data_IF_561205737972
#
_entry.id   IF_561205737972
#
_cell.length_a   1.000
_cell.length_b   1.000
_cell.length_c   1.000
_cell.angle_alpha   90.00
_cell.angle_beta   90.00
_cell.angle_gamma   90.00
#
_symmetry.space_group_name_H-M   'P 1'
#
loop_
_entity.id
_entity.type
_entity.pdbx_description
1 polymer ?
#
# COMPACT_ATOMS: atom_id res chain seq x y z
N UNK A 1 41.07 48.86 -27.17
CA UNK A 1 41.31 48.60 -25.77
C UNK A 1 40.53 49.93 -25.44
N UNK A 2 39.84 49.10 -24.17
CA UNK A 2 39.54 49.79 -23.11
C UNK A 2 40.17 49.04 -21.75
N UNK A 3 41.12 49.86 -21.40
CA UNK A 3 41.49 49.55 -19.49
C UNK A 3 40.47 50.03 -18.61
N UNK A 4 39.20 49.37 -18.10
CA UNK A 4 38.96 49.94 -17.04
C UNK A 4 38.75 48.74 -16.11
N UNK A 5 39.91 48.63 -15.23
CA UNK A 5 39.72 47.12 -13.94
C UNK A 5 39.72 48.12 -13.00
N UNK A 6 38.70 47.59 -12.11
CA UNK A 6 38.95 47.69 -10.53
C UNK A 6 38.33 49.27 -10.27
N UNK A 7 37.64 49.34 -9.74
CA UNK A 7 37.09 48.88 -8.02
C UNK A 7 35.78 48.49 -8.09
N UNK A 8 35.43 47.41 -7.11
CA UNK A 8 33.92 47.43 -6.15
C UNK A 8 33.46 46.22 -6.43
N UNK A 9 34.59 44.96 -6.09
CA UNK A 9 33.82 43.70 -5.52
C UNK A 9 33.09 44.67 -4.31
N UNK A 10 31.64 44.53 -4.47
CA UNK A 10 30.98 44.65 -2.85
C UNK A 10 29.37 44.22 -3.80
N UNK A 11 28.76 43.69 -4.73
CA UNK A 11 27.14 43.63 -4.70
C UNK A 11 26.90 42.11 -5.49
N UNK A 12 27.45 41.04 -4.47
CA UNK A 12 26.95 39.96 -4.86
C UNK A 12 26.53 39.19 -3.21
N UNK A 13 26.54 39.92 -2.48
CA UNK A 13 26.08 39.33 -0.90
C UNK A 13 24.31 40.21 -0.48
N UNK A 14 23.78 39.81 -1.20
CA UNK A 14 22.51 39.19 -1.02
C UNK A 14 21.40 38.94 -1.69
N UNK A 15 20.76 37.68 -1.50
CA UNK A 15 19.71 36.92 -1.95
C UNK A 15 20.01 35.49 -3.02
N UNK A 16 21.25 35.07 -2.35
CA UNK A 16 21.63 33.65 -2.41
C UNK A 16 21.63 32.78 -0.99
N UNK A 17 20.65 33.18 0.23
CA UNK A 17 20.22 31.78 0.55
C UNK A 17 19.89 30.52 -0.65
N UNK A 18 21.00 30.12 -1.00
CA UNK A 18 21.25 28.63 -1.42
C UNK A 18 20.43 27.99 -0.20
N UNK A 19 19.55 27.68 -0.03
CA UNK A 19 18.97 26.61 0.83
C UNK A 19 20.15 25.12 0.53
N UNK A 20 21.34 25.72 0.57
CA UNK A 20 21.51 23.57 0.83
C UNK A 20 20.46 23.01 1.67
N UNK A 21 19.95 22.49 0.96
CA UNK A 21 19.07 21.10 0.78
C UNK A 21 20.04 20.79 1.51
N UNK A 22 20.66 19.61 2.75
CA UNK A 22 21.42 19.14 2.97
C UNK A 22 20.85 17.69 2.03
N UNK A 23 21.53 17.42 1.46
CA UNK A 23 21.51 16.05 0.30
C UNK A 23 21.52 14.94 1.70
N UNK A 24 21.08 14.71 2.70
CA UNK A 24 21.19 13.62 2.80
C UNK A 24 20.91 12.49 2.23
N UNK A 25 21.89 11.94 2.26
CA UNK A 25 22.20 10.75 1.32
C UNK A 25 20.53 9.87 1.24
N UNK A 26 20.05 9.48 0.10
CA UNK A 26 18.44 9.35 -0.21
C UNK A 26 19.23 7.82 0.15
N UNK A 27 18.19 7.17 0.48
CA UNK A 27 18.77 5.41 1.58
C UNK A 27 18.00 4.42 0.02
N UNK A 28 19.42 3.95 -0.46
CA UNK A 28 19.44 3.31 -1.52
C UNK A 28 18.20 1.99 -1.31
N UNK A 29 17.36 1.86 -1.98
CA UNK A 29 15.92 0.72 -2.02
C UNK A 29 16.21 -0.49 -1.36
N UNK A 30 17.50 -0.83 -2.71
CA UNK A 30 18.16 -2.19 -2.66
C UNK A 30 18.92 -2.80 -1.20
N UNK A 31 19.54 -1.53 -0.75
CA UNK A 31 20.39 -1.32 0.56
C UNK A 31 19.52 -1.36 1.64
N UNK A 32 18.09 -0.30 1.87
CA UNK A 32 17.55 -0.28 2.85
C UNK A 32 16.80 -1.54 3.99
N UNK A 33 17.09 -1.29 4.98
CA UNK A 33 16.71 -2.28 6.48
C UNK A 33 15.28 -2.74 5.86
N UNK A 34 14.96 -3.99 5.28
CA UNK A 34 13.26 -4.43 5.20
C UNK A 34 13.07 -4.78 6.47
N UNK A 35 11.82 -4.36 6.89
CA UNK A 35 11.29 -4.94 8.30
C UNK A 35 10.74 -5.95 8.33
N UNK A 36 10.10 -7.18 9.24
CA UNK A 36 9.87 -8.38 8.66
C UNK A 36 8.70 -8.03 10.22
N UNK A 37 7.52 -9.06 10.16
CA UNK A 37 6.89 -9.06 11.64
C UNK A 37 7.75 -10.32 12.57
N UNK A 38 8.26 -9.60 14.14
CA UNK A 38 8.68 -10.54 14.95
C UNK A 38 7.96 -11.69 15.15
N UNK A 39 7.95 -12.78 16.04
CA UNK A 39 7.36 -13.91 16.60
C UNK A 39 6.30 -13.20 17.18
N UNK A 40 6.22 -12.45 18.22
CA UNK A 40 5.16 -11.63 18.84
C UNK A 40 4.13 -11.06 18.38
N UNK A 41 4.93 -10.29 17.15
CA UNK A 41 3.42 -9.76 16.38
C UNK A 41 3.02 -10.55 15.08
N UNK A 42 3.42 -11.84 15.17
CA UNK A 42 3.07 -12.92 14.16
C UNK A 42 1.72 -13.44 15.32
N UNK A 43 1.91 -13.71 15.93
CA UNK A 43 0.87 -14.31 17.31
C UNK A 43 -0.23 -13.26 17.36
N UNK A 44 0.70 -12.06 17.86
CA UNK A 44 -0.78 -10.18 18.04
C UNK A 44 -1.15 -11.10 16.61
N UNK A 45 -1.52 -10.48 15.05
CA UNK A 45 -1.22 -11.24 14.25
C UNK A 45 -2.70 -12.06 13.74
N UNK A 46 -2.43 -13.48 14.30
CA UNK A 46 -3.10 -13.98 14.31
C UNK A 46 -4.59 -14.22 14.07
N UNK A 47 -5.47 -13.27 15.14
CA UNK A 47 -6.43 -13.49 14.81
C UNK A 47 -7.16 -12.64 13.11
N UNK A 48 -6.36 -12.01 12.97
CA UNK A 48 -6.62 -11.04 11.67
C UNK A 48 -6.27 -11.82 10.34
N UNK A 49 -5.03 -12.66 10.71
CA UNK A 49 -5.07 -13.30 9.70
C UNK A 49 -5.46 -14.33 9.08
N UNK A 50 -6.42 -15.18 10.29
CA UNK A 50 -7.98 -15.77 10.04
C UNK A 50 -8.24 -15.04 9.04
N UNK A 51 -8.79 -14.31 8.98
CA UNK A 51 -10.03 -13.54 8.02
C UNK A 51 -9.37 -12.93 7.13
N UNK A 52 -8.28 -13.03 6.64
CA UNK A 52 -7.50 -12.55 5.49
C UNK A 52 -5.77 -11.38 5.64
N UNK A 53 -5.47 -11.36 4.64
CA UNK A 53 -4.07 -10.86 4.61
C UNK A 53 -4.28 -9.35 5.36
N UNK A 54 -3.24 -9.58 6.44
CA UNK A 54 -2.47 -7.90 6.84
C UNK A 54 -1.48 -7.09 5.98
N UNK A 55 -1.88 -6.00 6.27
CA UNK A 55 -0.34 -4.98 5.55
C UNK A 55 0.35 -4.38 6.39
N UNK A 56 1.53 -4.18 6.71
CA UNK A 56 2.18 -3.47 7.14
C UNK A 56 2.92 -2.20 6.18
N UNK A 57 2.85 -0.76 6.70
CA UNK A 57 3.42 -0.03 5.33
C UNK A 57 4.21 0.64 6.66
N UNK A 58 5.08 0.35 6.78
CA UNK A 58 6.38 1.10 7.53
C UNK A 58 7.36 2.40 7.18
N UNK A 59 6.94 2.98 7.64
CA UNK A 59 8.23 4.91 7.54
C UNK A 59 9.05 4.96 8.62
N UNK A 60 10.28 5.16 7.94
CA UNK A 60 11.70 4.67 8.13
C UNK A 60 12.02 6.02 9.17
N UNK A 61 11.69 7.35 8.92
CA UNK A 61 12.21 8.84 9.64
C UNK A 61 11.26 9.84 9.11
N UNK A 62 11.17 10.02 7.34
CA UNK A 62 9.90 11.00 7.12
C UNK A 62 8.83 10.60 6.08
N UNK A 63 7.65 10.95 6.48
CA UNK A 63 6.24 11.18 5.42
C UNK A 63 6.76 10.90 3.84
N UNK A 64 7.93 11.45 3.58
CA UNK A 64 8.58 11.14 2.34
C UNK A 64 9.45 10.40 1.96
N UNK A 65 10.02 9.20 2.48
CA UNK A 65 10.91 8.12 2.22
C UNK A 65 9.51 6.58 1.53
N UNK A 66 10.48 6.31 0.96
CA UNK A 66 9.85 5.44 0.38
C UNK A 66 9.35 3.56 1.56
N UNK A 67 8.48 3.56 1.92
CA UNK A 67 7.71 3.02 2.77
C UNK A 67 8.39 1.44 2.74
N UNK A 68 8.44 0.67 3.63
CA UNK A 68 8.78 -0.78 3.32
C UNK A 68 7.28 -0.99 3.42
N UNK A 69 6.88 -1.87 2.82
CA UNK A 69 5.44 -2.81 2.77
C UNK A 69 5.66 -3.93 2.86
N UNK A 70 4.65 -4.89 4.33
CA UNK A 70 5.39 -6.07 4.38
C UNK A 70 3.65 -6.68 4.84
N UNK A 71 3.51 -7.06 4.15
CA UNK A 71 2.19 -8.02 3.43
C UNK A 71 2.73 -9.40 4.79
N UNK A 72 1.24 -9.71 5.49
CA UNK A 72 1.50 -11.46 5.95
C UNK A 72 -0.03 -12.17 5.06
N UNK A 73 -0.01 -13.19 5.35
CA UNK A 73 -1.41 -14.13 4.63
C UNK A 73 -1.04 -15.37 5.56
N UNK A 74 -2.15 -16.75 5.75
CA UNK A 74 -2.29 -17.32 5.93
C UNK A 74 -2.14 -17.93 4.76
N UNK A 75 -1.54 -19.16 4.58
CA UNK A 75 -1.72 -20.50 3.17
C UNK A 75 -1.82 -21.74 3.51
N UNK A 76 -3.37 -22.20 3.31
CA UNK A 76 -3.95 -23.39 3.27
C UNK A 76 -2.96 -24.66 2.43
N UNK A 77 -1.57 -24.41 3.01
CA UNK A 77 -0.75 -25.31 2.37
C UNK A 77 0.85 -25.21 2.92
N UNK A 78 1.48 -26.51 2.78
CA UNK A 78 2.51 -26.80 3.21
C UNK A 78 3.66 -25.33 3.08
N UNK A 79 4.25 -25.37 4.35
CA UNK A 79 5.75 -24.39 3.89
C UNK A 79 6.63 -24.80 2.73
N UNK A 80 6.84 -25.89 2.56
CA UNK A 80 8.00 -26.80 1.25
C UNK A 80 6.82 -26.50 -0.13
N UNK A 81 5.89 -26.38 -0.14
CA UNK A 81 4.51 -26.13 -1.30
C UNK A 81 4.79 -24.77 -2.06
N UNK A 82 4.87 -23.72 -0.62
CA UNK A 82 4.59 -22.19 -1.05
C UNK A 82 6.36 -22.05 -1.52
N UNK A 83 7.21 -22.57 -1.26
CA UNK A 83 8.83 -22.48 -1.15
C UNK A 83 8.95 -23.08 -2.45
N UNK A 84 8.42 -23.79 -2.88
CA UNK A 84 8.43 -24.76 -3.97
C UNK A 84 7.96 -23.27 -5.45
N UNK A 85 6.90 -22.94 -4.77
CA UNK A 85 6.20 -21.66 -6.14
C UNK A 85 6.90 -20.52 -6.16
N UNK A 86 7.70 -20.01 -4.98
CA UNK A 86 8.76 -18.87 -5.33
C UNK A 86 10.22 -19.27 -5.60
N UNK A 87 10.26 -20.46 -5.73
CA UNK A 87 11.46 -20.78 -6.02
C UNK A 87 11.32 -20.82 -7.60
N UNK A 88 10.35 -20.66 -8.50
CA UNK A 88 10.69 -21.48 -9.60
C UNK A 88 10.19 -20.14 -10.26
N UNK A 89 10.50 -18.61 -10.55
CA UNK A 89 10.13 -17.25 -11.13
C UNK A 89 9.80 -17.75 -12.63
N UNK A 90 9.74 -19.06 -13.51
CA UNK A 90 9.92 -19.06 -14.89
C UNK A 90 8.36 -19.58 -14.87
N UNK A 91 7.66 -20.23 -13.58
CA UNK A 91 6.19 -20.35 -13.43
C UNK A 91 5.39 -19.36 -13.39
N UNK A 92 5.97 -18.36 -12.95
CA UNK A 92 5.25 -17.38 -12.70
C UNK A 92 3.93 -17.16 -13.71
N UNK A 93 4.30 -17.20 -15.27
CA UNK A 93 3.19 -16.76 -16.37
C UNK A 93 2.50 -17.66 -16.09
N UNK A 94 2.35 -19.01 -15.79
CA UNK A 94 1.20 -20.18 -15.63
C UNK A 94 0.15 -19.63 -15.11
N UNK A 95 -0.07 -18.67 -13.81
CA UNK A 95 -0.92 -18.22 -12.93
C UNK A 95 -0.60 -16.69 -12.22
N UNK A 96 0.33 -16.26 -12.84
CA UNK A 96 -0.21 -15.10 -12.64
C UNK A 96 -0.70 -13.97 -14.19
N UNK A 97 -2.04 -13.83 -14.50
CA UNK A 97 -2.02 -13.72 -15.58
C UNK A 97 -1.31 -12.78 -16.20
N UNK A 98 -1.55 -11.26 -15.59
CA UNK A 98 -0.26 -9.99 -15.89
C UNK A 98 0.99 -10.39 -16.43
N UNK A 99 1.54 -11.45 -15.90
CA UNK A 99 2.95 -11.89 -16.30
C UNK A 99 2.99 -12.38 -17.24
N UNK A 100 3.46 -11.70 -18.55
CA UNK A 100 3.52 -12.08 -19.91
C UNK A 100 4.57 -13.40 -19.90
N UNK A 101 5.86 -13.00 -19.24
CA UNK A 101 6.85 -13.70 -19.45
C UNK A 101 8.03 -13.61 -18.12
N UNK A 102 8.77 -14.85 -17.89
CA UNK A 102 10.06 -14.47 -16.80
C UNK A 102 10.88 -15.56 -17.94
N UNK A 103 12.00 -14.85 -18.45
CA UNK A 103 13.04 -15.73 -19.10
C UNK A 103 14.66 -15.68 -17.77
N UNK A 104 14.97 -16.96 -17.41
CA UNK A 104 16.00 -17.17 -16.86
C UNK A 104 17.14 -16.79 -17.10
N UNK A 105 18.18 -16.03 -16.70
CA UNK A 105 19.14 -15.76 -17.70
C UNK A 105 20.33 -16.65 -17.14
N UNK A 106 20.31 -16.80 -15.71
CA UNK A 106 21.92 -17.35 -15.06
C UNK A 106 21.18 -18.09 -13.80
N UNK A 107 21.35 -19.34 -13.63
CA UNK A 107 21.66 -20.13 -12.16
C UNK A 107 22.97 -20.20 -11.63
N UNK A 108 23.75 -20.01 -10.37
CA UNK A 108 24.86 -19.62 -10.33
C UNK A 108 24.48 -20.13 -8.54
N UNK A 109 24.27 -21.30 -7.93
CA UNK A 109 24.38 -21.85 -6.84
C UNK A 109 23.36 -21.76 -6.30
N UNK A 110 22.82 -21.04 -4.89
CA UNK A 110 21.79 -20.27 -4.57
C UNK A 110 21.03 -19.17 -5.34
N UNK A 111 21.93 -18.59 -6.39
CA UNK A 111 21.35 -17.00 -6.76
C UNK A 111 20.48 -18.03 -8.28
N UNK A 112 19.46 -17.11 -9.07
CA UNK A 112 18.95 -17.07 -10.26
C UNK A 112 18.58 -15.83 -10.79
N UNK A 113 19.21 -15.46 -11.87
CA UNK A 113 19.37 -14.35 -12.67
C UNK A 113 17.75 -14.35 -13.48
N UNK A 114 17.35 -13.54 -13.74
CA UNK A 114 15.86 -13.27 -14.84
C UNK A 114 15.48 -12.53 -15.00
N UNK A 115 14.87 -12.40 -16.08
CA UNK A 115 14.32 -11.02 -16.56
C UNK A 115 12.60 -11.48 -16.47
N UNK A 116 11.92 -10.38 -16.70
CA UNK A 116 10.57 -10.65 -16.40
C UNK A 116 9.74 -9.42 -17.27
N UNK A 117 8.59 -9.73 -17.59
CA UNK A 117 7.78 -8.75 -18.63
C UNK A 117 6.26 -9.08 -17.78
N UNK A 118 6.02 -7.72 -17.32
CA UNK A 118 4.60 -7.76 -16.91
C UNK A 118 3.35 -6.39 -17.90
N UNK A 119 2.43 -7.20 -18.41
CA UNK A 119 1.52 -6.98 -19.35
C UNK A 119 -0.10 -6.38 -18.37
N UNK A 120 0.09 -5.25 -18.97
CA UNK A 120 -1.17 -4.44 -18.37
C UNK A 120 -1.96 -3.60 -19.98
N UNK A 121 -3.49 -3.57 -20.07
CA UNK A 121 -3.70 -3.34 -21.08
C UNK A 121 -3.68 -1.88 -21.81
N UNK A 122 -2.40 -0.93 -21.41
CA UNK A 122 -2.22 -0.17 -22.05
C UNK A 122 -0.65 0.55 -22.07
N UNK A 123 -0.07 -0.72 -21.51
CA UNK A 123 1.69 -0.75 -21.23
C UNK A 123 2.09 -1.90 -21.16
N UNK A 124 3.59 -2.25 -21.09
CA UNK A 124 4.58 -3.20 -20.79
C UNK A 124 5.49 -2.79 -19.29
N UNK A 125 5.82 -3.42 -18.32
CA UNK A 125 6.83 -2.85 -17.61
C UNK A 125 7.90 -4.47 -17.73
N UNK A 126 8.75 -3.94 -17.37
CA UNK A 126 9.75 -4.70 -17.78
C UNK A 126 11.05 -4.56 -16.73
N UNK A 127 11.46 -5.87 -16.33
CA UNK A 127 12.73 -5.94 -14.94
C UNK A 127 13.63 -7.10 -15.23
N UNK A 128 14.89 -6.69 -13.92
CA UNK A 128 15.56 -7.39 -13.99
C UNK A 128 15.67 -8.02 -12.82
N UNK A 129 15.71 -9.31 -12.39
CA UNK A 129 15.88 -9.59 -10.59
C UNK A 129 16.86 -10.53 -10.41
N UNK A 130 17.43 -10.61 -9.12
CA UNK A 130 18.20 -11.77 -8.56
C UNK A 130 17.44 -12.13 -7.31
N UNK A 131 17.00 -13.76 -7.76
CA UNK A 131 16.55 -13.75 -6.70
C UNK A 131 17.61 -14.94 -5.96
N UNK A 132 17.54 -15.20 -4.78
CA UNK A 132 18.41 -15.87 -3.83
C UNK A 132 17.81 -16.88 -2.91
N UNK A 133 17.76 -18.17 -2.84
CA UNK A 133 17.36 -18.88 -1.64
C UNK A 133 18.45 -18.95 -1.04
N UNK A 134 18.01 -19.01 0.39
CA UNK A 134 18.50 -19.39 1.72
C UNK A 134 18.02 -21.01 1.85
N UNK A 135 19.08 -21.65 2.57
CA UNK A 135 18.36 -23.00 2.82
C UNK A 135 17.49 -22.93 3.65
N UNK A 136 16.93 -24.34 3.86
CA UNK A 136 15.51 -24.50 4.98
C UNK A 136 16.45 -24.75 6.18
N UNK A 137 15.35 -23.98 7.41
CA UNK A 137 16.02 -24.22 8.43
C UNK A 137 14.53 -25.08 8.85
N UNK A 138 14.07 -25.49 10.11
CA UNK A 138 13.35 -26.26 11.11
C UNK A 138 12.42 -25.51 11.66
N UNK A 139 12.92 -24.23 12.25
CA UNK A 139 12.28 -23.03 12.98
C UNK A 139 12.09 -21.77 12.31
N UNK A 140 12.41 -21.34 11.66
CA UNK A 140 12.58 -20.28 10.89
C UNK A 140 12.17 -20.35 9.80
N UNK A 141 11.85 -21.75 8.74
CA UNK A 141 11.47 -22.04 7.76
C UNK A 141 12.06 -21.91 6.41
N UNK A 142 11.52 -21.26 5.41
CA UNK A 142 12.18 -20.69 4.58
C UNK A 142 12.31 -19.59 4.03
N UNK A 143 13.46 -19.29 3.22
CA UNK A 143 13.77 -17.48 2.93
C UNK A 143 14.33 -16.91 1.67
N UNK A 144 13.20 -16.01 0.47
CA UNK A 144 13.91 -15.95 -0.31
C UNK A 144 14.27 -14.35 -0.60
N UNK A 145 15.07 -13.72 -0.85
CA UNK A 145 15.19 -12.56 -1.22
C UNK A 145 15.85 -12.41 -2.44
N UNK A 146 14.79 -11.33 -3.54
CA UNK A 146 14.98 -10.63 -4.47
C UNK A 146 15.18 -9.64 -4.84
N UNK A 147 16.35 -8.86 -5.43
CA UNK A 147 16.43 -7.70 -5.57
C UNK A 147 16.41 -7.45 -7.36
N UNK A 148 16.06 -6.31 -7.35
CA UNK A 148 15.38 -5.99 -8.77
C UNK A 148 16.58 -4.87 -9.23
N UNK A 149 17.31 -5.31 -9.72
CA UNK A 149 18.70 -4.40 -10.60
C UNK A 149 18.56 -3.01 -11.61
N UNK A 150 17.51 -3.79 -11.92
CA UNK A 150 16.89 -2.60 -12.91
C UNK A 150 15.82 -2.40 -13.56
N UNK A 151 15.38 -2.00 -14.95
CA UNK A 151 13.97 -1.88 -15.16
C UNK A 151 13.12 -0.99 -15.13
N UNK A 152 11.67 -0.79 -15.51
CA UNK A 152 10.97 -0.10 -15.26
C UNK A 152 9.88 -0.13 -14.17
N UNK A 153 9.98 -0.50 -13.33
CA UNK A 153 9.52 -0.55 -11.96
C UNK A 153 10.88 0.12 -11.25
N UNK A 154 11.92 0.53 -11.42
CA UNK A 154 13.14 1.29 -11.05
C UNK A 154 13.97 -0.15 -10.35
N UNK A 155 14.58 0.32 -9.20
CA UNK A 155 15.41 -0.35 -8.30
C UNK A 155 14.57 -0.64 -7.00
N UNK A 156 15.07 -2.01 -6.10
CA UNK A 156 14.77 -2.63 -5.01
C UNK A 156 15.04 -4.16 -4.78
N UNK A 157 13.92 -4.31 -3.46
CA UNK A 157 14.55 -5.22 -2.82
C UNK A 157 13.52 -6.01 -1.94
N UNK A 158 13.11 -7.47 -2.49
CA UNK A 158 11.81 -8.36 -1.84
C UNK A 158 12.36 -9.41 -1.34
N UNK A 159 11.55 -9.84 0.21
CA UNK A 159 11.99 -10.66 0.76
C UNK A 159 10.35 -11.40 1.24
N UNK A 160 10.58 -12.83 0.74
CA UNK A 160 10.15 -13.97 1.22
C UNK A 160 10.10 -14.98 2.72
N UNK A 161 9.37 -15.03 3.65
CA UNK A 161 9.88 -15.59 4.58
C UNK A 161 8.69 -16.95 4.44
N UNK A 162 8.53 -17.29 4.78
CA UNK A 162 7.60 -19.10 4.72
C UNK A 162 8.01 -19.28 6.44
N UNK A 163 6.97 -19.51 7.18
CA UNK A 163 7.28 -19.90 8.63
C UNK A 163 6.08 -21.23 8.46
N UNK A 164 6.49 -22.64 9.11
CA UNK A 164 5.46 -23.40 9.38
C UNK A 164 4.48 -23.13 10.26
N UNK A 165 3.22 -23.95 9.87
CA UNK A 165 2.53 -23.09 10.43
C UNK A 165 1.17 -24.89 10.87
N UNK A 166 1.90 -25.78 11.07
CA UNK A 166 1.28 -27.12 10.63
C UNK A 166 1.51 -27.55 9.66
N UNK A 167 1.38 -28.83 9.67
CA UNK A 167 1.72 -29.86 8.30
C UNK A 167 0.91 -29.43 7.12
N UNK A 168 -0.13 -29.06 7.22
CA UNK A 168 -0.93 -28.09 6.05
C UNK A 168 -1.30 -26.69 5.39
N UNK A 169 -0.14 -26.00 6.80
CA UNK A 169 -0.45 -24.89 6.59
C UNK A 169 0.70 -23.88 6.91
N UNK A 170 0.64 -22.56 6.44
CA UNK A 170 2.15 -21.77 6.41
C UNK A 170 1.52 -20.60 6.57
N UNK A 171 2.49 -19.76 7.04
CA UNK A 171 2.37 -18.18 7.25
C UNK A 171 3.64 -17.26 6.23
N UNK A 172 3.06 -16.94 5.32
CA UNK A 172 3.84 -15.95 4.42
C UNK A 172 3.85 -14.92 4.56
N UNK A 173 5.42 -14.31 5.17
CA UNK A 173 5.71 -12.91 5.26
C UNK A 173 6.51 -12.30 3.79
N UNK A 174 6.00 -11.30 3.14
CA UNK A 174 6.31 -10.96 1.87
C UNK A 174 6.54 -9.47 2.23
N UNK A 175 7.80 -9.16 2.28
CA UNK A 175 8.57 -7.90 2.51
C UNK A 175 9.08 -6.99 1.17
N UNK A 176 8.61 -5.97 0.71
CA UNK A 176 8.85 -5.18 -0.42
C UNK A 176 9.23 -3.58 0.14
N UNK A 177 10.28 -3.31 -1.00
CA UNK A 177 10.93 -2.10 -0.62
C UNK A 177 11.40 -1.64 -2.40
N UNK A 178 10.52 -0.69 -3.20
CA UNK A 178 10.75 -0.55 -4.91
C UNK A 178 11.22 1.05 -4.28
N UNK A 179 11.72 1.30 -5.45
CA UNK A 179 11.84 2.74 -5.72
C UNK A 179 11.78 3.00 -7.37
N UNK A 180 10.64 3.40 -7.59
CA UNK A 180 10.13 3.70 -8.93
C UNK A 180 10.39 5.45 -9.61
N UNK A 181 11.15 5.91 -8.63
CA UNK A 181 11.21 7.53 -9.02
C UNK A 181 12.04 7.59 -10.47
N UNK A 182 13.13 6.76 -10.07
CA UNK A 182 14.15 6.88 -11.64
C UNK A 182 13.67 5.92 -13.12
N UNK A 183 12.63 5.39 -12.81
CA UNK A 183 11.66 4.40 -13.70
C UNK A 183 11.46 4.98 -15.13
N UNK A 184 10.96 4.77 -16.23
CA UNK A 184 10.25 4.70 -17.70
C UNK A 184 9.66 6.04 -17.16
N UNK A 185 9.34 6.51 -18.68
CA UNK A 185 8.86 8.29 -18.24
C UNK A 185 7.10 7.88 -17.94
N UNK A 186 6.44 6.78 -18.46
CA UNK A 186 4.96 6.98 -17.96
C UNK A 186 4.99 6.41 -16.50
N UNK A 187 6.16 5.71 -16.17
CA UNK A 187 5.93 5.52 -14.64
C UNK A 187 6.65 6.72 -13.72
N UNK A 188 7.83 7.79 -13.94
CA UNK A 188 7.82 9.07 -13.89
C UNK A 188 6.15 9.73 -13.90
N UNK A 189 6.02 10.28 -14.78
CA UNK A 189 4.49 10.61 -14.95
C UNK A 189 3.71 10.31 -13.95
N UNK A 190 3.40 9.28 -13.56
CA UNK A 190 2.89 8.58 -12.93
C UNK A 190 3.00 8.82 -11.47
N UNK A 191 4.10 8.45 -11.28
CA UNK A 191 5.42 9.21 -9.76
C UNK A 191 5.43 10.82 -9.77
N UNK A 192 5.21 11.33 -10.38
CA UNK A 192 5.36 13.00 -10.66
C UNK A 192 4.22 13.60 -9.98
N UNK A 193 2.80 12.68 -10.28
CA UNK A 193 1.96 13.51 -8.57
C UNK A 193 2.76 13.48 -7.67
N UNK A 194 3.61 13.15 -7.55
CA UNK A 194 4.20 12.86 -5.92
C UNK A 194 4.30 11.12 -5.47
N UNK A 195 4.93 11.59 -4.53
CA UNK A 195 5.20 10.26 -3.60
C UNK A 195 4.18 9.27 -2.88
N UNK A 196 2.74 9.40 -3.61
CA UNK A 196 1.36 8.58 -3.06
C UNK A 196 1.14 7.89 -4.36
N UNK A 197 1.45 7.94 -5.09
CA UNK A 197 1.11 7.33 -6.49
C UNK A 197 2.17 5.71 -6.51
N UNK A 198 3.34 6.18 -6.39
CA UNK A 198 4.42 4.86 -6.10
C UNK A 198 4.05 4.21 -4.95
N UNK A 199 3.36 4.86 -3.50
CA UNK A 199 3.33 3.87 -2.80
C UNK A 199 2.05 3.03 -2.82
N UNK A 200 0.88 3.63 -3.66
CA UNK A 200 -0.61 2.70 -4.07
C UNK A 200 -0.32 1.24 -4.89
N UNK A 201 1.33 1.86 -6.13
CA UNK A 201 1.46 0.86 -7.09
C UNK A 201 2.37 -0.17 -6.63
N UNK A 202 3.02 0.41 -5.25
CA UNK A 202 3.89 -0.73 -4.25
C UNK A 202 3.25 -1.93 -3.58
N UNK A 203 2.08 -1.46 -3.12
CA UNK A 203 0.70 -1.87 -2.33
C UNK A 203 0.41 -2.81 -3.12
N UNK A 204 -0.29 -2.27 -4.56
CA UNK A 204 -0.90 -3.14 -5.06
C UNK A 204 -0.63 -4.45 -5.70
N UNK A 205 0.62 -3.75 -6.32
CA UNK A 205 2.08 -5.03 -6.97
C UNK A 205 2.37 -6.09 -5.83
N UNK A 206 2.27 -5.50 -4.37
CA UNK A 206 3.13 -6.83 -3.32
C UNK A 206 1.70 -7.72 -2.78
N UNK A 207 0.52 -7.21 -2.54
CA UNK A 207 -0.55 -7.71 -2.84
C UNK A 207 -1.01 -8.54 -3.77
N UNK A 208 -0.76 -8.23 -5.38
CA UNK A 208 -0.85 -9.18 -6.38
C UNK A 208 0.08 -10.40 -6.42
N UNK A 209 1.40 -9.96 -5.98
CA UNK A 209 2.07 -11.06 -6.08
C UNK A 209 1.92 -12.29 -4.93
N UNK A 210 1.55 -11.70 -3.65
CA UNK A 210 1.23 -12.33 -2.41
C UNK A 210 0.15 -13.25 -3.13
N UNK A 211 -0.57 -13.08 -3.50
CA UNK A 211 -2.28 -13.23 -3.36
C UNK A 211 -2.12 -14.05 -4.56
N UNK A 212 -1.64 -14.17 -5.90
CA UNK A 212 -1.48 -15.20 -6.75
C UNK A 212 -0.28 -16.14 -6.33
N UNK A 213 0.69 -16.20 -5.64
CA UNK A 213 1.21 -17.19 -4.85
C UNK A 213 0.66 -17.89 -4.21
N UNK A 214 0.15 -16.91 -3.24
CA UNK A 214 -0.95 -18.20 -2.46
C UNK A 214 -1.90 -19.03 -2.92
N UNK A 215 -2.67 -18.56 -3.94
CA UNK A 215 -3.93 -19.03 -4.33
C UNK A 215 -3.22 -20.77 -5.54
N UNK A 216 -2.02 -20.36 -5.95
CA UNK A 216 -1.10 -21.52 -6.42
C UNK A 216 -0.99 -22.28 -6.00
N UNK A 217 -0.30 -22.14 -4.53
CA UNK A 217 0.24 -23.10 -3.59
C UNK A 217 -0.77 -23.84 -2.56
N UNK A 218 -2.36 -23.40 -2.70
CA UNK A 218 -3.51 -23.67 -2.16
C UNK A 218 -3.74 -25.16 -2.77
N UNK A 219 -3.48 -24.24 -4.14
CA UNK A 219 -4.11 -25.11 -5.40
C UNK A 219 -3.12 -26.69 -5.63
N UNK A 220 -1.83 -26.57 -5.30
CA UNK A 220 -1.02 -27.52 -5.70
C UNK A 220 -0.94 -28.06 -4.22
N UNK A 221 -1.57 -27.82 -3.16
CA UNK A 221 -1.80 -28.40 -1.95
C UNK A 221 -3.36 -29.24 -1.96
N UNK A 222 -4.34 -29.16 -3.23
CA UNK A 222 -5.42 -29.60 -3.27
C UNK A 222 -6.94 -28.99 -2.82
N UNK A 223 -6.32 -27.53 -2.71
CA UNK A 223 -7.19 -26.89 -2.33
C UNK A 223 -7.91 -26.20 -3.61
N UNK A 224 -9.24 -25.64 -2.94
CA UNK A 224 -10.46 -25.03 -3.87
C UNK A 224 -11.20 -24.17 -3.85
N UNK A 225 -10.85 -22.50 -4.19
CA UNK A 225 -11.16 -21.71 -4.16
C UNK A 225 -12.03 -20.89 -4.96
N UNK A 226 -13.21 -21.76 -5.02
CA UNK A 226 -14.23 -20.54 -6.28
C UNK A 226 -15.39 -20.66 -5.47
N UNK A 227 -16.14 -20.16 -4.75
CA UNK A 227 -17.18 -20.25 -3.74
C UNK A 227 -17.44 -18.02 -3.35
N UNK A 228 -18.47 -17.86 -4.65
CA UNK A 228 -18.55 -16.57 -4.27
C UNK A 228 -19.34 -16.07 -3.38
N UNK A 229 -18.70 -15.43 -2.52
CA UNK A 229 -19.18 -15.38 -0.79
C UNK A 229 -20.08 -14.09 -1.01
N UNK A 230 -21.30 -14.20 -0.49
CA UNK A 230 -22.72 -13.49 -0.26
C UNK A 230 -21.67 -11.97 0.61
N UNK A 231 -22.19 -11.11 -0.04
CA UNK A 231 -21.61 -9.50 0.44
C UNK A 231 -21.80 -9.47 2.26
N UNK A 232 -21.13 -9.29 3.15
CA UNK A 232 -21.61 -9.32 4.43
C UNK A 232 -21.90 -7.11 5.13
N UNK A 233 -22.47 -7.63 5.95
CA UNK A 233 -22.88 -5.98 6.12
C UNK A 233 -21.36 -5.29 6.77
N UNK A 234 -21.29 -4.24 6.54
CA UNK A 234 -20.08 -3.35 7.24
C UNK A 234 -19.88 -3.41 8.37
N UNK A 235 -19.10 -3.72 9.33
CA UNK A 235 -19.17 -4.28 10.82
C UNK A 235 -17.72 -3.35 11.14
N UNK A 236 -17.49 -2.76 12.51
CA UNK A 236 -16.64 -2.63 12.85
C UNK A 236 -15.75 -3.52 12.95
N UNK A 237 -14.18 -3.36 12.95
CA UNK A 237 -13.15 -4.46 13.03
C UNK A 237 -13.00 -4.42 14.29
N UNK A 238 -13.08 -6.01 15.36
CA UNK A 238 -12.44 -5.99 16.45
C UNK A 238 -10.91 -6.24 16.42
N UNK A 239 -10.63 -4.41 16.84
CA UNK A 239 -9.28 -4.14 16.81
C UNK A 239 -8.77 -3.53 18.11
N UNK A 240 -7.84 -4.31 18.94
CA UNK A 240 -6.99 -3.98 20.01
C UNK A 240 -5.65 -3.08 19.90
N UNK A 241 -6.33 -1.58 19.90
CA UNK A 241 -5.11 -0.66 19.50
C UNK A 241 -4.27 -0.86 20.31
N UNK A 242 -4.41 -0.63 21.67
CA UNK A 242 -3.54 -0.85 22.94
C UNK A 242 -2.07 -2.03 22.64
N UNK A 243 -3.19 -3.09 22.06
CA UNK A 243 -1.62 -4.45 21.83
C UNK A 243 -1.07 -4.21 20.69
N UNK A 244 -1.76 -3.82 19.32
CA UNK A 244 -1.05 -3.24 18.37
C UNK A 244 -0.27 -2.14 17.98
N UNK A 245 0.13 -1.34 20.12
CA UNK A 245 0.47 0.04 19.74
C UNK A 245 2.05 0.20 19.62
N UNK A 246 2.71 -1.09 19.67
CA UNK A 246 4.14 -1.58 19.23
C UNK A 246 4.19 -0.96 17.43
N UNK A 247 3.50 -1.78 16.48
CA UNK A 247 3.78 -2.05 15.11
C UNK A 247 2.83 -0.77 14.98
N UNK A 248 1.92 -0.40 15.77
CA UNK A 248 1.22 1.04 14.73
C UNK A 248 2.49 2.98 15.11
N UNK A 249 3.45 2.50 15.82
CA UNK A 249 4.57 3.22 15.82
C UNK A 249 5.64 3.23 14.84
N UNK A 250 5.35 2.02 14.50
CA UNK A 250 6.59 1.83 13.03
C UNK A 250 5.53 2.40 11.78
N UNK A 251 4.11 2.54 11.48
CA UNK A 251 3.82 2.42 10.33
C UNK A 251 2.15 2.41 10.54
N UNK A 252 1.34 1.99 9.26
CA UNK A 252 -0.25 1.92 9.20
C UNK A 252 -0.35 0.23 8.92
N UNK A 253 -1.50 -0.03 9.90
CA UNK A 253 -1.85 -1.99 9.38
C UNK A 253 -2.65 -1.66 8.63
N UNK A 254 -2.95 -2.33 7.73
CA UNK A 254 -4.37 -2.57 6.50
C UNK A 254 -4.41 -4.03 6.73
N UNK A 255 -6.22 -4.32 7.54
CA UNK A 255 -6.65 -5.13 7.30
C UNK A 255 -7.39 -5.96 6.76
N UNK A 256 -7.58 -6.89 5.65
CA UNK A 256 -8.35 -7.35 4.86
C UNK A 256 -9.23 -8.52 5.34
N UNK A 257 -10.58 -8.44 5.25
CA UNK A 257 -11.86 -9.63 5.44
C UNK A 257 -11.77 -10.24 4.05
N UNK A 258 -11.16 -11.44 3.48
CA UNK A 258 -11.45 -12.25 2.29
C UNK A 258 -12.49 -13.16 2.94
N UNK A 259 -13.54 -13.32 1.81
CA UNK A 259 -14.35 -14.74 1.99
C UNK A 259 -14.56 -15.41 0.85
N UNK A 260 -13.05 -16.55 0.48
CA UNK A 260 -12.68 -17.10 -0.61
C UNK A 260 -12.04 -15.75 -1.40
N UNK A 261 -12.60 -15.57 -2.43
CA UNK A 261 -11.88 -14.63 -3.55
C UNK A 261 -12.71 -13.19 -3.17
N UNK A 262 -13.56 -13.17 -2.22
CA UNK A 262 -14.61 -11.73 -1.83
C UNK A 262 -14.05 -10.87 -1.04
N UNK A 263 -13.25 -10.02 -1.60
CA UNK A 263 -13.03 -8.71 -0.62
C UNK A 263 -14.30 -8.04 0.47
N UNK A 264 -14.61 -8.67 1.70
CA UNK A 264 -15.72 -8.19 2.00
C UNK A 264 -15.64 -7.06 2.82
N UNK A 265 -14.91 -6.13 3.08
CA UNK A 265 -13.96 -5.24 3.74
C UNK A 265 -12.53 -5.21 4.10
N UNK A 266 -11.97 -3.91 4.43
CA UNK A 266 -11.16 -3.58 4.18
C UNK A 266 -10.60 -2.33 5.68
N UNK A 267 -9.89 -2.92 7.00
CA UNK A 267 -9.83 -1.96 7.05
C UNK A 267 -8.19 -1.33 7.31
N UNK A 268 -7.89 0.33 7.84
CA UNK A 268 -7.17 0.92 8.38
C UNK A 268 -7.08 1.55 9.49
N UNK A 269 -5.63 0.66 10.61
CA UNK A 269 -5.54 1.30 12.10
C UNK A 269 -3.88 2.28 11.60
N UNK A 270 -4.03 3.41 12.76
CA UNK A 270 -2.99 4.21 12.44
C UNK A 270 -2.80 4.90 13.52
N UNK A 271 -1.67 5.71 13.71
CA UNK A 271 -1.55 6.60 14.77
C UNK A 271 -1.41 8.05 13.53
N UNK A 272 -2.16 9.21 14.74
CA UNK A 272 -2.68 9.86 13.74
C UNK A 272 -1.40 11.44 14.25
N UNK A 273 -1.23 11.24 15.39
CA UNK A 273 0.06 11.62 15.82
C UNK A 273 -0.64 13.41 16.44
N UNK A 274 -1.80 13.60 17.04
CA UNK A 274 -2.33 14.49 17.48
C UNK A 274 -3.79 14.15 18.59
N UNK A 275 -4.51 14.83 19.12
CA UNK A 275 -5.52 14.81 20.09
C UNK A 275 -6.62 14.63 19.61
N UNK A 276 -7.46 13.38 19.86
CA UNK A 276 -9.10 13.20 18.86
C UNK A 276 -9.86 14.27 18.64
N UNK A 277 -9.38 15.85 19.77
CA UNK A 277 -10.60 16.69 19.19
C UNK A 277 -9.84 17.18 17.80
N UNK A 278 -8.63 17.06 17.48
CA UNK A 278 -8.10 17.52 16.24
C UNK A 278 -8.42 16.90 15.04
N UNK A 279 -7.62 15.50 15.48
CA UNK A 279 -8.08 14.46 14.86
C UNK A 279 -9.74 14.59 13.73
N UNK A 280 -10.59 14.56 14.76
CA UNK A 280 -11.83 14.64 14.52
C UNK A 280 -12.42 15.82 13.81
N UNK A 281 -11.27 17.18 13.85
CA UNK A 281 -12.04 18.55 13.53
C UNK A 281 -12.16 18.20 11.73
N UNK A 282 -10.57 17.63 11.42
CA UNK A 282 -10.35 17.41 10.24
C UNK A 282 -11.39 16.25 9.04
N UNK A 283 -11.48 15.17 10.55
CA UNK A 283 -12.39 14.15 9.42
C UNK A 283 -13.62 14.53 9.51
N UNK A 284 -14.28 15.57 9.83
CA UNK A 284 -15.26 16.12 10.13
C UNK A 284 -15.89 17.43 8.85
N UNK A 285 -14.34 17.78 8.21
CA UNK A 285 -14.38 18.83 7.66
C UNK A 285 -14.02 17.97 5.89
N UNK A 286 -14.63 17.98 5.48
CA UNK A 286 -14.65 17.53 3.60
C UNK A 286 -13.47 18.11 2.70
N UNK A 287 -13.31 19.44 3.05
CA UNK A 287 -12.37 20.03 2.12
C UNK A 287 -10.80 20.24 2.60
N UNK A 288 -10.94 20.36 3.68
CA UNK A 288 -9.65 20.30 4.83
C UNK A 288 -8.97 18.66 4.19
N UNK A 289 -9.87 17.50 4.40
CA UNK A 289 -9.17 16.46 4.15
C UNK A 289 -9.54 16.01 2.24
N UNK A 290 -10.16 16.02 1.68
CA UNK A 290 -9.39 16.35 0.29
C UNK A 290 -8.74 17.06 -0.38
N UNK A 291 -7.69 18.19 0.47
CA UNK A 291 -6.42 18.56 0.06
C UNK A 291 -5.58 17.75 0.16
N UNK A 292 -5.42 17.13 0.76
CA UNK A 292 -4.54 16.34 1.42
C UNK A 292 -4.15 14.70 0.94
N UNK A 293 -5.24 14.06 -0.25
CA UNK A 293 -5.26 12.66 -0.63
C UNK A 293 -4.15 13.01 -1.85
N UNK A 294 -4.39 13.62 -3.03
CA UNK A 294 -3.21 13.74 -3.60
C UNK A 294 -3.32 15.17 -3.97
N UNK A 295 -2.36 15.48 -4.75
CA UNK A 295 -1.98 17.15 -5.41
C UNK A 295 -3.29 17.13 -6.00
N UNK A 296 -3.70 18.51 -6.16
CA UNK A 296 -4.90 18.86 -6.87
C UNK A 296 -6.37 18.69 -6.57
N UNK A 297 -6.05 16.89 -5.63
CA UNK A 297 -7.43 16.73 -5.09
C UNK A 297 -8.03 17.93 -4.40
N UNK A 298 -9.26 18.03 -4.98
CA UNK A 298 -10.12 18.99 -3.71
C UNK A 298 -11.83 18.35 -3.80
N UNK A 299 -12.11 18.52 -2.62
CA UNK A 299 -13.42 18.92 -2.49
C UNK A 299 -14.09 19.76 -1.75
N UNK A 300 -15.80 19.58 -2.30
CA UNK A 300 -16.57 20.93 -1.99
C UNK A 300 -17.81 20.70 -1.30
N UNK A 301 -18.50 21.57 -0.34
CA UNK A 301 -19.62 21.23 -0.05
C UNK A 301 -20.53 21.73 -0.60
N UNK A 302 -21.55 21.11 -0.94
CA UNK A 302 -22.80 21.62 -1.83
C UNK A 302 -23.89 21.77 -0.84
N UNK A 303 -23.66 20.81 0.33
CA UNK A 303 -25.13 21.32 0.81
C UNK A 303 -24.75 20.46 2.56
N UNK A 304 -25.28 21.57 3.30
CA UNK A 304 -25.26 21.37 4.82
C UNK A 304 -27.02 20.96 5.67
N UNK A 305 -27.21 19.92 5.83
CA UNK A 305 -28.52 19.32 6.22
C UNK A 305 -28.76 18.81 7.35
N UNK A 306 -29.52 18.26 8.41
CA UNK A 306 -29.78 18.43 9.42
C UNK A 306 -29.38 15.90 9.21
N UNK A 307 -29.57 15.96 7.56
CA UNK A 307 -28.92 14.22 6.91
C UNK A 307 -27.70 14.25 7.18
N UNK A 308 -27.19 15.36 7.24
CA UNK A 308 -25.23 15.46 6.86
C UNK A 308 -24.54 16.24 5.89
N UNK A 309 -23.76 16.12 5.74
CA UNK A 309 -23.09 17.07 4.94
C UNK A 309 -22.81 16.35 3.76
N UNK A 310 -23.11 16.85 2.62
CA UNK A 310 -23.03 16.23 0.56
C UNK A 310 -21.73 17.30 0.47
N UNK A 311 -20.92 16.53 -0.52
CA UNK A 311 -20.03 17.28 -0.92
C UNK A 311 -19.80 16.59 -2.15
N UNK A 312 -19.41 17.31 -3.38
CA UNK A 312 -18.71 16.44 -4.46
C UNK A 312 -17.00 16.64 -3.91
N UNK A 313 -16.37 15.68 -4.98
CA UNK A 313 -14.96 15.09 -4.74
C UNK A 313 -14.34 14.78 -6.29
N UNK A 314 -13.35 15.87 -6.32
CA UNK A 314 -12.33 15.12 -7.41
C UNK A 314 -10.98 14.86 -7.19
N UNK A 315 -10.68 13.56 -7.66
CA UNK A 315 -8.80 13.34 -7.99
C UNK A 315 -8.60 13.76 -9.11
N UNK A 316 -7.70 14.19 -9.33
CA UNK A 316 -7.42 14.69 -10.82
C UNK A 316 -6.06 13.50 -10.68
N UNK A 317 -6.30 12.76 -11.92
CA UNK A 317 -4.79 11.75 -12.43
C UNK A 317 -5.11 12.06 -14.02
N UNK A 318 -3.82 12.13 -14.15
CA UNK A 318 -3.09 11.80 -15.36
C UNK A 318 -4.49 10.62 -16.16
N UNK A 319 -4.98 11.49 -17.55
CA UNK A 319 -5.25 10.56 -18.30
C UNK A 319 -6.78 10.16 -17.80
N UNK A 320 -7.06 10.49 -16.52
CA UNK A 320 -8.62 10.42 -15.72
C UNK A 320 -8.88 11.26 -14.80
N UNK A 321 -10.07 11.13 -15.34
CA UNK A 321 -11.03 12.41 -14.23
C UNK A 321 -11.78 11.24 -13.34
N UNK A 322 -11.50 11.32 -11.67
CA UNK A 322 -12.26 10.34 -11.05
C UNK A 322 -12.57 11.27 -9.74
N UNK A 323 -14.10 11.12 -9.76
CA UNK A 323 -14.61 12.21 -9.11
C UNK A 323 -16.39 11.45 -8.94
N UNK A 324 -17.08 12.39 -7.92
CA UNK A 324 -18.30 11.54 -7.40
C UNK A 324 -18.98 12.71 -6.28
N UNK A 325 -20.21 12.20 -5.42
CA UNK A 325 -20.73 13.36 -4.72
C UNK A 325 -20.59 11.64 -3.59
N UNK A 326 -20.81 12.19 -2.03
CA UNK A 326 -20.30 11.36 -1.04
C UNK A 326 -21.34 12.03 -0.11
N UNK A 327 -21.65 11.84 1.18
CA UNK A 327 -22.61 12.11 1.90
C UNK A 327 -21.83 11.56 3.86
N UNK A 328 -21.07 12.96 4.56
CA UNK A 328 -20.90 13.14 5.45
C UNK A 328 -21.91 12.91 6.55
N UNK A 329 -21.94 11.52 7.49
CA UNK A 329 -22.83 11.83 8.59
C UNK A 329 -22.06 12.08 9.58
N UNK A 330 -22.16 13.28 10.75
CA UNK A 330 -21.18 13.11 11.75
C UNK A 330 -22.26 12.60 12.88
N UNK A 331 -21.46 11.80 13.44
CA UNK A 331 -21.40 11.55 15.14
C UNK A 331 -20.45 11.31 16.09
N UNK A 332 -20.89 11.36 17.55
CA UNK A 332 -19.64 11.50 18.07
C UNK A 332 -18.78 10.16 18.34
N UNK A 333 -19.56 8.53 18.08
CA UNK A 333 -18.53 7.84 17.86
C UNK A 333 -18.07 7.54 16.49
N UNK A 334 -18.71 7.18 15.72
CA UNK A 334 -18.32 6.47 14.64
C UNK A 334 -18.79 7.63 13.05
N UNK A 335 -17.84 8.23 12.63
CA UNK A 335 -18.18 9.19 11.46
C UNK A 335 -18.28 8.17 10.42
N UNK A 336 -19.71 8.08 9.68
CA UNK A 336 -20.38 7.92 8.48
C UNK A 336 -19.74 8.43 6.89
N UNK A 337 -19.10 7.80 5.95
CA UNK A 337 -19.37 8.47 4.69
C UNK A 337 -19.56 7.46 3.59
N UNK A 338 -20.34 7.60 2.49
CA UNK A 338 -21.15 6.92 1.76
C UNK A 338 -21.26 7.93 0.45
N UNK A 339 -21.02 6.74 -0.62
CA UNK A 339 -21.13 7.08 -1.78
C UNK A 339 -22.41 7.79 -1.65
N UNK A 340 -22.89 8.85 -3.20
CA UNK A 340 -23.95 8.96 -3.70
C UNK A 340 -24.04 8.57 -4.93
N UNK A 341 -23.03 9.33 -5.76
CA UNK A 341 -22.87 9.40 -7.36
C UNK A 341 -21.58 9.25 -7.82
N UNK A 342 -21.16 9.12 -8.63
CA UNK A 342 -19.82 8.62 -9.68
C UNK A 342 -19.44 7.99 -9.33
N UNK A 343 -17.65 8.06 -9.26
CA UNK A 343 -16.65 6.92 -9.40
C UNK A 343 -17.10 6.61 -7.02
N UNK A 344 -16.82 5.26 -7.02
CA UNK A 344 -17.44 4.70 -5.72
C UNK A 344 -18.38 5.43 -5.43
N UNK A 345 -19.78 5.27 -6.16
CA UNK A 345 -21.05 5.60 -5.46
C UNK A 345 -21.89 4.76 -4.23
N UNK A 346 -21.53 3.13 -4.77
CA UNK A 346 -21.76 2.35 -3.47
C UNK A 346 -20.55 2.25 -2.40
N UNK A 347 -19.44 3.14 -2.12
CA UNK A 347 -18.61 2.61 -1.24
C UNK A 347 -19.16 3.47 -0.07
N UNK A 348 -18.78 2.50 1.08
CA UNK A 348 -19.30 2.78 2.54
C UNK A 348 -18.14 2.79 3.66
N UNK A 349 -17.54 4.07 4.31
CA UNK A 349 -16.47 4.37 4.67
C UNK A 349 -16.80 4.63 6.09
N UNK A 350 -16.56 4.15 7.35
CA UNK A 350 -16.58 4.26 8.56
C UNK A 350 -15.39 4.98 9.33
N UNK A 351 -15.45 5.79 10.44
CA UNK A 351 -14.13 5.69 10.79
C UNK A 351 -14.41 6.18 12.62
N UNK A 352 -13.49 5.51 13.34
CA UNK A 352 -13.68 5.99 14.76
C UNK A 352 -11.93 6.18 15.09
N UNK A 353 -12.29 7.14 16.65
CA UNK A 353 -10.62 6.84 17.09
C UNK A 353 -10.81 6.51 18.10
N UNK A 354 -9.50 6.12 18.66
CA UNK A 354 -9.30 5.25 19.92
C UNK A 354 -8.01 6.79 20.89
N UNK A 355 -8.66 6.65 22.20
CA UNK A 355 -7.61 7.20 22.66
C UNK A 355 -6.50 6.41 23.40
N UNK A 356 -5.07 7.03 23.03
CA UNK A 356 -3.96 6.32 23.76
C UNK A 356 -3.78 7.08 25.01
N UNK A 357 -3.23 6.68 26.09
CA UNK A 357 -2.90 6.56 27.62
C UNK A 357 -1.98 8.26 27.22
N UNK A 358 -1.53 8.65 26.37
CA UNK A 358 -1.34 10.08 26.25
C UNK A 358 -1.39 10.74 25.56
N UNK A 359 -2.84 10.85 25.52
CA UNK A 359 -3.82 11.63 25.06
C UNK A 359 -3.88 11.79 23.42
N UNK A 360 -2.46 11.21 22.46
CA UNK A 360 -2.68 10.78 21.15
C UNK A 360 -4.11 10.02 20.98
N UNK A 361 -4.46 10.26 19.71
CA UNK A 361 -5.53 9.80 18.85
C UNK A 361 -4.85 8.36 18.07
N UNK A 362 -5.42 7.28 18.07
CA UNK A 362 -5.59 6.30 16.71
C UNK A 362 -6.49 6.49 16.06
N UNK A 363 -7.13 6.03 14.75
CA UNK A 363 -7.95 6.12 14.04
C UNK A 363 -7.99 4.62 13.84
N UNK A 364 -9.36 4.13 13.51
CA UNK A 364 -9.64 2.65 12.77
C UNK A 364 -10.39 3.63 11.86
N UNK A 365 -10.00 3.06 10.72
CA UNK A 365 -11.22 3.19 9.01
C UNK A 365 -11.07 1.82 9.07
N UNK A 366 -12.91 1.81 8.48
CA UNK A 366 -12.99 0.48 7.70
C UNK A 366 -13.95 0.92 6.68
N UNK A 367 -14.12 -0.05 5.79
CA UNK A 367 -15.03 0.30 4.27
C UNK A 367 -15.09 -0.91 3.43
N UNK A 368 -16.25 -1.03 2.69
CA UNK A 368 -16.41 -1.46 1.67
C UNK A 368 -16.87 -0.72 0.11
N UNK A 369 -16.21 -1.36 -0.84
CA UNK A 369 -16.69 -0.07 -1.93
C UNK A 369 -15.90 -1.36 -3.07
N UNK A 370 -16.50 -1.37 -4.86
CA UNK A 370 -16.16 -2.21 -5.30
C UNK A 370 -15.35 -1.38 -6.28
N UNK A 371 -14.18 -1.94 -6.21
CA UNK A 371 -13.33 -0.83 -7.58
C UNK A 371 -13.93 -1.11 -9.04
N UNK A 372 -15.01 -2.44 -9.09
CA UNK A 372 -15.61 -2.13 -10.36
C UNK A 372 -16.00 -0.89 -10.89
N UNK A 373 -16.45 0.10 -10.20
CA UNK A 373 -17.63 0.96 -9.80
C UNK A 373 -16.16 1.68 -10.29
N UNK A 374 -15.42 2.20 -10.70
CA UNK A 374 -14.19 2.88 -11.15
C UNK A 374 -14.48 3.40 -12.55
N UNK A 375 -13.78 4.49 -13.20
CA UNK A 375 -14.06 4.90 -14.24
C UNK A 375 -13.18 3.86 -15.07
N UNK A 376 -13.85 3.58 -16.71
CA UNK A 376 -13.41 2.39 -17.54
C UNK A 376 -11.95 2.22 -17.80
N UNK A 377 -10.90 3.18 -17.07
CA UNK A 377 -9.92 2.68 -17.04
C UNK A 377 -9.32 2.04 -16.40
N UNK A 378 -10.00 2.68 -14.62
CA UNK A 378 -9.49 1.69 -13.51
C UNK A 378 -9.94 0.29 -13.76
N UNK A 379 -11.07 0.13 -14.46
CA UNK A 379 -12.11 -1.29 -14.14
C UNK A 379 -10.93 -2.31 -15.64
N UNK A 380 -10.66 -1.63 -16.61
CA UNK A 380 -9.66 -2.32 -17.60
C UNK A 380 -8.17 -2.49 -16.82
N UNK A 381 -7.42 -2.12 -16.24
CA UNK A 381 -6.33 -2.16 -15.17
C UNK A 381 -6.61 -2.92 -14.12
N UNK A 382 -7.77 -3.57 -13.57
CA UNK A 382 -8.75 -4.09 -12.77
C UNK A 382 -8.60 -5.71 -13.09
N UNK A 383 -9.42 -5.40 -14.80
CA UNK A 383 -10.38 -6.27 -15.19
C UNK A 383 -9.80 -7.50 -15.57
N UNK A 384 -9.74 -8.83 -15.13
CA UNK A 384 -9.16 -9.90 -15.28
C UNK A 384 -8.12 -10.19 -13.32
N UNK A 385 -7.92 -9.73 -13.22
CA UNK A 385 -7.19 -9.86 -11.74
C UNK A 385 -8.06 -9.51 -10.50
N UNK A 386 -8.79 -9.84 -9.66
CA UNK A 386 -9.30 -10.03 -8.54
C UNK A 386 -8.63 -9.22 -7.50
N UNK A 387 -7.29 -10.19 -7.82
CA UNK A 387 -6.39 -9.80 -6.29
C UNK A 387 -5.44 -8.63 -6.57
N UNK A 388 -5.04 -7.81 -7.65
CA UNK A 388 -5.10 -6.41 -7.72
C UNK A 388 -5.66 -5.76 -7.44
N UNK A 389 -7.42 -5.76 -7.68
CA UNK A 389 -8.12 -4.91 -7.41
C UNK A 389 -8.33 -5.09 -5.58
N UNK A 390 -8.09 -6.05 -4.75
CA UNK A 390 -7.43 -6.01 -3.29
C UNK A 390 -6.79 -5.10 -2.68
N UNK A 391 -5.21 -5.37 -3.82
CA UNK A 391 -4.18 -4.62 -3.59
C UNK A 391 -4.21 -3.09 -3.83
N UNK A 392 -5.95 -2.73 -4.55
CA UNK A 392 -5.80 -1.33 -5.09
C UNK A 392 -6.78 -0.21 -3.69
N UNK A 393 -7.89 -1.53 -3.28
CA UNK A 393 -8.55 -1.26 -2.11
C UNK A 393 -7.59 -1.12 -0.72
N UNK A 394 -6.39 -1.81 -0.41
CA UNK A 394 -6.15 -1.89 0.57
C UNK A 394 -5.44 -0.07 0.92
N UNK A 395 -4.24 0.13 -0.70
CA UNK A 395 -3.72 1.03 -1.32
C UNK A 395 -4.92 2.31 -1.02
N UNK A 396 -5.99 2.67 -1.46
CA UNK A 396 -6.35 3.33 -0.90
C UNK A 396 -6.91 3.40 0.53
N UNK A 397 -7.07 3.34 1.28
CA UNK A 397 -7.03 3.11 2.80
C UNK A 397 -6.02 3.32 3.33
N UNK A 398 -4.79 2.90 2.85
CA UNK A 398 -3.64 3.92 3.88
C UNK A 398 -3.40 5.70 2.83
N UNK A 399 -3.76 5.67 2.02
CA UNK A 399 -4.09 7.15 1.37
C UNK A 399 -4.81 7.61 2.60
N UNK A 400 -6.07 7.85 2.73
CA UNK A 400 -6.58 8.35 3.82
C UNK A 400 -5.99 8.45 5.00
N UNK A 401 -5.82 7.33 5.82
CA UNK A 401 -4.89 7.48 6.86
C UNK A 401 -3.64 8.64 7.06
N UNK A 402 -3.08 8.51 5.67
CA UNK A 402 -1.84 8.96 5.75
C UNK A 402 -2.64 10.61 5.35
N UNK A 403 -3.40 11.29 4.43
CA UNK A 403 -4.10 12.86 4.34
C UNK A 403 -4.72 12.74 5.46
N UNK A 404 -5.10 11.96 6.42
CA UNK A 404 -5.64 12.76 7.53
C UNK A 404 -4.49 12.90 8.60
N UNK A 405 -3.50 12.24 8.52
CA UNK A 405 -2.19 12.50 9.56
C UNK A 405 -1.26 13.80 8.82
N UNK A 406 -0.91 14.27 7.46
CA UNK A 406 -0.48 15.08 6.95
C UNK A 406 -1.36 16.61 7.34
N UNK A 407 -2.49 16.18 7.40
CA UNK A 407 -3.54 17.33 7.54
C UNK A 407 -3.68 17.83 8.94
N UNK A 408 -3.99 16.86 9.60
CA UNK A 408 -4.04 17.03 11.51
C UNK A 408 -2.39 17.46 11.47
N UNK A 409 -1.32 17.40 10.84
CA UNK A 409 0.11 17.97 11.34
C UNK A 409 0.42 18.96 10.94
N UNK A 410 -0.86 19.90 9.77
CA UNK A 410 -0.43 20.95 8.86
C UNK A 410 -0.98 22.66 9.75
N UNK A 411 -1.78 21.73 10.73
CA UNK A 411 -3.02 22.75 11.53
C UNK A 411 -2.45 22.80 12.41
N UNK A 412 -1.39 22.76 12.75
CA UNK A 412 -0.36 23.00 14.12
C UNK A 412 0.41 24.21 13.81
N UNK A 413 0.65 24.92 12.71
CA UNK A 413 1.40 26.58 12.23
C UNK A 413 -0.52 27.19 11.80
#
# INVERSE_FOLDING_TARGET
>A
MPRFLLVFVLFTAWNATALAETRTERVDASRARLGTFSERERELLAPYLDRGPVVLTEFQNRQTDLPAVIYAARVEAPARTVAGVIAHPQEYPSFMQALESVNVKSVRGQMMAFDWTWGVTLFSLTGHNVLTAFPADPERGYRYDIRTTGGELGIGRVVWRIYPDGPERSLVVFSSRLDMRNANYITRQLASEGNAVNRTINVAVAAVTLLEVKAEAERRAGGSSTKKAKRKTLTRPDVNMQALSGMLRRGDLVLMDLDGDTLQQVAVVGRAGASISRVRRVMLDPEEFGQSILHGSCAEVVERSDKGLRFEWEIPMPLLHVGGEMILRPSPTIIAVDGISGTLSKGRWRFDTHRYPGGEAGVIGWATFDPADSPKLIRKLIAGNTQFSHGFVAATQLAVMRSLRSRVHRLRR
#
